data_IF_566757804833
#
_entry.id   IF_566757804833
#
_cell.length_a   1.000
_cell.length_b   1.000
_cell.length_c   1.000
_cell.angle_alpha   90.00
_cell.angle_beta   90.00
_cell.angle_gamma   90.00
#
_symmetry.space_group_name_H-M   'P 1'
#
loop_
_entity.id
_entity.type
_entity.pdbx_description
1 polymer ?
#
# COMPACT_ATOMS: atom_id res chain seq x y z
N UNK A 1 5.34 10.77 4.62
CA UNK A 1 5.66 11.31 5.76
C UNK A 1 5.81 12.72 5.99
N UNK A 2 5.22 13.78 4.88
CA UNK A 2 5.68 15.31 4.40
C UNK A 2 3.93 15.63 4.92
N UNK A 3 3.02 15.29 4.03
CA UNK A 3 1.27 15.73 4.22
C UNK A 3 0.92 15.92 5.52
N UNK A 4 1.38 15.39 6.40
CA UNK A 4 0.79 15.06 7.63
C UNK A 4 1.13 16.36 8.66
N UNK A 5 2.12 17.13 8.04
CA UNK A 5 2.38 18.10 9.14
C UNK A 5 1.07 19.99 8.67
N UNK A 6 0.37 19.55 7.61
CA UNK A 6 -0.69 20.66 7.12
C UNK A 6 -2.00 20.71 8.22
N UNK A 7 -1.65 19.85 9.17
CA UNK A 7 -3.22 20.11 9.94
C UNK A 7 -2.89 20.97 11.43
N UNK A 8 -3.94 20.41 12.29
CA UNK A 8 -3.83 21.74 14.11
C UNK A 8 -3.37 20.23 14.27
N UNK A 9 -2.38 20.75 15.30
CA UNK A 9 -1.43 19.97 16.41
C UNK A 9 -2.35 18.58 16.91
N UNK A 10 -3.07 19.15 17.26
CA UNK A 10 -4.33 18.06 17.83
C UNK A 10 -4.13 16.84 16.83
N UNK A 11 -4.83 17.35 15.46
CA UNK A 11 -5.38 16.30 14.15
C UNK A 11 -3.96 15.33 14.22
N UNK A 12 -2.65 15.90 14.37
CA UNK A 12 -1.49 15.59 13.85
C UNK A 12 -0.90 14.25 14.73
N UNK A 13 -1.66 14.93 16.35
CA UNK A 13 -0.96 13.94 17.11
C UNK A 13 -2.22 12.84 17.38
N UNK A 14 -3.67 12.92 16.74
CA UNK A 14 -4.87 11.55 16.74
C UNK A 14 -3.86 10.99 15.46
N UNK A 15 -3.72 11.71 14.51
CA UNK A 15 -3.60 10.62 13.16
C UNK A 15 -2.39 9.66 13.49
N UNK A 16 -1.10 10.20 13.84
CA UNK A 16 0.36 10.01 13.71
C UNK A 16 0.51 8.04 13.88
N UNK A 17 -0.11 7.30 15.09
CA UNK A 17 -0.53 6.35 15.31
C UNK A 17 -0.85 5.60 14.02
N UNK A 18 -1.71 5.91 13.35
CA UNK A 18 -2.84 4.96 12.34
C UNK A 18 -1.48 4.91 11.71
N UNK A 19 -1.47 6.33 10.59
CA UNK A 19 -0.88 6.83 9.68
C UNK A 19 0.69 5.85 9.79
N UNK A 20 1.25 5.45 10.63
CA UNK A 20 2.60 4.71 11.14
C UNK A 20 2.16 3.47 10.37
N UNK A 21 0.72 2.86 11.35
CA UNK A 21 0.57 1.53 10.68
C UNK A 21 0.31 1.51 9.32
N UNK A 22 -0.70 2.33 8.63
CA UNK A 22 -1.30 2.63 7.41
C UNK A 22 0.34 2.82 6.66
N UNK A 23 1.03 3.50 6.72
CA UNK A 23 2.23 3.67 5.57
C UNK A 23 3.61 1.82 6.06
N UNK A 24 3.39 1.73 7.28
CA UNK A 24 4.24 0.01 7.03
C UNK A 24 3.19 -1.01 6.23
N UNK A 25 2.14 -1.25 6.76
CA UNK A 25 0.84 -2.07 5.65
C UNK A 25 1.24 -1.48 3.74
N UNK A 26 1.18 -0.58 3.64
CA UNK A 26 1.07 -0.13 2.38
C UNK A 26 2.68 0.00 1.72
N UNK A 27 3.54 -0.18 2.65
CA UNK A 27 5.03 0.07 2.15
C UNK A 27 5.07 -1.21 1.70
N UNK A 28 4.73 -2.31 2.26
CA UNK A 28 4.58 -3.56 2.23
C UNK A 28 4.02 -4.17 0.79
N UNK A 29 2.57 -3.83 0.84
CA UNK A 29 1.94 -4.04 -0.27
C UNK A 29 2.17 -3.45 -1.66
N UNK A 30 3.51 -2.18 -1.60
CA UNK A 30 3.50 -1.73 -2.79
C UNK A 30 4.53 -2.79 -3.31
N UNK A 31 5.67 -3.36 -2.56
CA UNK A 31 6.74 -4.17 -2.79
C UNK A 31 6.60 -5.43 -3.52
N UNK A 32 5.56 -5.92 -2.58
CA UNK A 32 5.07 -7.15 -2.93
C UNK A 32 4.21 -7.21 -4.30
N UNK A 33 3.35 -5.87 -4.27
CA UNK A 33 2.69 -5.81 -6.21
C UNK A 33 3.85 -5.44 -6.84
N UNK A 34 5.13 -5.27 -6.68
CA UNK A 34 6.49 -4.65 -7.52
C UNK A 34 6.50 -5.84 -8.27
N UNK A 35 6.94 -7.25 -7.02
CA UNK A 35 7.10 -8.47 -7.46
C UNK A 35 6.37 -9.30 -8.57
N UNK A 36 4.79 -8.77 -7.71
CA UNK A 36 4.28 -9.97 -8.37
C UNK A 36 3.84 -9.22 -10.35
N UNK A 37 4.44 -8.06 -10.28
CA UNK A 37 3.83 -7.00 -11.57
C UNK A 37 5.84 -7.36 -12.46
N UNK A 38 6.67 -7.93 -12.23
CA UNK A 38 7.91 -8.09 -12.76
C UNK A 38 7.74 -9.61 -13.09
N UNK A 39 7.04 -10.39 -12.67
CA UNK A 39 7.07 -12.42 -13.03
C UNK A 39 5.68 -12.00 -13.79
N UNK A 40 4.55 -11.46 -13.89
CA UNK A 40 3.55 -11.58 -14.66
C UNK A 40 3.03 -10.45 -15.81
N UNK A 41 3.85 -9.20 -15.91
CA UNK A 41 3.90 -8.45 -16.94
C UNK A 41 4.44 -8.73 -17.86
N UNK A 42 4.23 -9.42 -18.95
CA UNK A 42 4.91 -9.09 -20.16
C UNK A 42 5.92 -7.66 -20.52
N UNK A 43 6.90 -8.11 -21.18
CA UNK A 43 7.57 -7.20 -21.31
C UNK A 43 7.32 -5.92 -21.95
N UNK A 44 6.39 -5.98 -23.18
CA UNK A 44 5.47 -5.06 -23.83
C UNK A 44 4.70 -4.34 -23.31
N UNK A 45 4.34 -4.15 -21.96
CA UNK A 45 3.64 -3.29 -20.90
C UNK A 45 4.35 -2.87 -19.81
N UNK A 46 5.18 -3.28 -19.67
CA UNK A 46 6.45 -2.68 -18.32
C UNK A 46 7.43 -1.77 -18.37
N UNK A 47 7.44 -1.70 -20.24
CA UNK A 47 8.98 -0.64 -20.89
C UNK A 47 10.27 -1.04 -20.59
N UNK A 48 10.40 -2.53 -19.80
CA UNK A 48 11.59 -3.19 -19.33
C UNK A 48 11.00 -4.56 -19.40
N UNK A 49 12.53 -5.38 -19.76
CA UNK A 49 12.58 -6.57 -19.62
C UNK A 49 12.38 -7.54 -18.56
N UNK A 50 10.84 -8.40 -18.35
CA UNK A 50 10.38 -9.27 -17.66
C UNK A 50 11.64 -10.07 -17.18
N UNK A 51 11.13 -10.33 -15.67
CA UNK A 51 12.07 -11.70 -15.35
C UNK A 51 13.93 -11.18 -15.11
N UNK A 52 13.72 -9.92 -14.72
CA UNK A 52 14.94 -9.22 -14.47
C UNK A 52 15.77 -9.70 -13.35
N UNK A 53 14.96 -9.57 -11.89
CA UNK A 53 15.14 -10.59 -10.64
C UNK A 53 15.67 -11.75 -10.79
N UNK A 54 14.74 -12.93 -11.54
CA UNK A 54 15.12 -14.26 -11.55
C UNK A 54 16.25 -14.23 -12.46
N UNK A 55 16.90 -12.99 -13.12
CA UNK A 55 18.22 -13.49 -13.77
C UNK A 55 19.18 -12.93 -12.76
N UNK A 56 19.03 -12.16 -11.73
CA UNK A 56 20.24 -11.66 -11.22
C UNK A 56 19.84 -12.43 -9.60
N UNK A 57 19.28 -13.38 -9.32
CA UNK A 57 19.26 -14.30 -8.11
C UNK A 57 18.85 -14.07 -7.17
N UNK A 58 17.90 -12.81 -7.29
CA UNK A 58 17.47 -11.91 -5.80
C UNK A 58 16.17 -12.39 -5.38
N UNK A 59 16.31 -12.61 -4.66
CA UNK A 59 14.84 -12.94 -3.65
C UNK A 59 13.94 -12.21 -3.48
N UNK A 60 12.32 -12.85 -3.89
CA UNK A 60 11.54 -11.66 -4.30
C UNK A 60 9.91 -12.43 -3.48
N UNK A 61 8.99 -11.68 -3.01
CA UNK A 61 8.21 -12.18 -2.42
C UNK A 61 7.82 -13.18 -3.41
N UNK A 62 7.31 -13.26 -4.38
CA UNK A 62 6.37 -14.50 -5.53
C UNK A 62 7.59 -15.67 -5.56
N UNK A 63 9.31 -15.39 -5.38
CA UNK A 63 10.39 -16.42 -5.36
C UNK A 63 9.81 -17.56 -3.94
N UNK A 64 9.79 -16.40 -2.96
CA UNK A 64 9.47 -16.78 -1.52
C UNK A 64 7.97 -17.82 -1.09
N UNK A 65 7.02 -17.21 -1.73
CA UNK A 65 5.76 -17.46 -1.27
C UNK A 65 4.85 -18.11 -2.29
N UNK A 66 5.46 -18.02 -3.75
CA UNK A 66 4.41 -18.37 -5.05
C UNK A 66 3.39 -17.04 -5.22
N UNK A 67 2.69 -16.89 -6.20
CA UNK A 67 2.34 -15.97 -6.90
C UNK A 67 0.89 -15.40 -6.17
N UNK A 68 0.02 -17.04 -5.70
CA UNK A 68 -0.91 -16.63 -4.41
C UNK A 68 -1.19 -16.08 -3.86
N UNK A 69 -0.10 -16.82 -2.92
CA UNK A 69 0.30 -16.36 -1.43
C UNK A 69 0.89 -14.74 -1.54
N UNK A 70 1.47 -14.52 -2.19
CA UNK A 70 1.89 -13.53 -2.53
C UNK A 70 0.69 -11.92 -3.09
N UNK A 71 -0.13 -12.45 -3.73
CA UNK A 71 -1.21 -11.65 -3.86
C UNK A 71 -2.04 -11.89 -2.46
N UNK A 72 -2.04 -12.73 -1.78
CA UNK A 72 -3.44 -12.75 -0.45
C UNK A 72 -2.33 -11.91 0.45
N UNK A 73 -1.31 -11.56 0.48
CA UNK A 73 -0.24 -10.95 1.42
C UNK A 73 -0.31 -9.58 0.89
N UNK A 74 -0.36 -9.16 -0.32
CA UNK A 74 -0.69 -7.75 -1.26
C UNK A 74 -1.84 -7.38 -0.14
N UNK A 75 -3.63 -7.95 -0.44
CA UNK A 75 -4.57 -7.63 0.09
C UNK A 75 -4.67 -7.86 0.91
N UNK A 76 -4.26 -8.52 2.09
CA UNK A 76 -3.92 -8.05 3.90
C UNK A 76 -3.13 -7.21 3.94
N UNK A 77 -2.31 -6.84 3.76
CA UNK A 77 -1.51 -5.28 3.71
C UNK A 77 -2.48 -4.15 3.59
N UNK A 78 -3.13 -4.14 2.19
CA UNK A 78 -4.33 -3.51 1.87
C UNK A 78 -5.24 -3.09 3.13
N UNK A 79 -5.72 -4.28 3.23
CA UNK A 79 -6.78 -4.37 4.01
C UNK A 79 -6.33 -3.65 5.65
N UNK A 80 -5.29 -4.25 6.24
CA UNK A 80 -4.33 -3.64 7.54
C UNK A 80 -4.27 -1.65 7.39
N UNK A 81 -3.96 -1.32 6.36
CA UNK A 81 -3.96 0.00 5.75
C UNK A 81 -5.26 0.63 5.81
N UNK A 82 -6.03 0.40 5.41
CA UNK A 82 -7.43 0.64 5.49
C UNK A 82 -8.30 0.69 6.96
N UNK A 83 -8.11 0.07 7.25
CA UNK A 83 -8.18 -0.31 9.23
C UNK A 83 -7.46 0.64 10.04
N UNK A 84 -6.42 0.46 9.56
CA UNK A 84 -5.61 1.46 10.41
C UNK A 84 -6.45 3.11 10.16
N UNK A 85 -6.54 3.55 8.88
CA UNK A 85 -7.31 4.59 8.70
C UNK A 85 -8.87 4.73 9.18
N UNK A 86 -9.87 3.43 9.25
CA UNK A 86 -11.03 3.46 10.13
C UNK A 86 -10.56 3.73 11.79
N UNK A 87 -9.50 3.00 12.14
CA UNK A 87 -9.65 3.40 13.61
C UNK A 87 -9.11 4.58 13.92
N UNK A 88 -9.03 5.83 12.88
CA UNK A 88 -8.35 7.08 13.63
C UNK A 88 -9.85 8.10 12.76
N UNK A 89 -10.76 7.59 12.16
CA UNK A 89 -11.77 8.28 11.50
C UNK A 89 -13.13 8.50 12.21
N UNK A 90 -13.59 9.85 12.19
CA UNK A 90 -15.05 10.40 13.22
C UNK A 90 -15.89 10.44 12.92
N UNK A 91 -16.68 10.68 12.65
CA UNK A 91 -18.01 11.30 12.24
C UNK A 91 -17.61 12.35 11.26
N UNK A 92 -18.32 13.18 10.40
CA UNK A 92 -17.93 14.39 9.53
C UNK A 92 -17.60 15.75 10.03
N UNK A 93 -17.91 15.95 11.29
CA UNK A 93 -17.86 17.54 12.56
C UNK A 93 -16.59 16.80 12.61
N UNK A 94 -16.38 15.98 13.27
CA UNK A 94 -14.78 15.55 14.03
C UNK A 94 -14.22 15.73 13.77
N UNK A 95 -12.77 15.40 14.91
CA UNK A 95 -11.35 15.51 14.21
C UNK A 95 -10.82 14.88 13.02
N UNK A 96 -11.30 13.71 12.54
CA UNK A 96 -10.62 12.98 11.47
C UNK A 96 -12.02 12.61 10.73
N UNK A 97 -12.49 13.62 10.19
CA UNK A 97 -13.82 13.45 9.27
C UNK A 97 -13.30 11.92 7.99
N UNK A 98 -13.68 11.08 7.33
CA UNK A 98 -13.71 9.92 6.34
C UNK A 98 -13.45 10.66 5.19
N UNK A 99 -13.73 11.84 4.87
CA UNK A 99 -13.35 12.89 3.51
C UNK A 99 -11.63 13.10 3.82
N UNK A 100 -10.83 12.68 4.71
CA UNK A 100 -9.75 13.46 5.07
C UNK A 100 -8.82 11.97 4.42
N UNK A 101 -9.25 11.19 5.08
CA UNK A 101 -8.28 9.86 4.92
C UNK A 101 -9.29 9.15 3.64
N UNK A 102 -10.12 9.47 2.93
CA UNK A 102 -10.45 8.82 1.73
C UNK A 102 -9.31 8.93 0.29
N UNK A 103 -8.63 9.93 0.19
CA UNK A 103 -7.22 9.89 -0.93
C UNK A 103 -6.34 9.07 -0.42
N UNK A 104 -5.94 8.75 0.79
CA UNK A 104 -5.33 7.43 1.34
C UNK A 104 -6.14 6.09 1.03
N UNK A 105 -6.84 6.03 1.44
CA UNK A 105 -7.69 4.93 1.20
C UNK A 105 -7.98 4.42 -0.75
N UNK A 106 -7.99 5.45 -1.27
CA UNK A 106 -7.73 5.37 -2.50
C UNK A 106 -6.72 5.01 -3.22
N UNK A 107 -5.38 5.37 -2.97
CA UNK A 107 -4.33 5.22 -3.37
C UNK A 107 -3.85 4.00 -2.77
N UNK A 108 -4.51 3.46 -1.02
CA UNK A 108 -3.99 1.57 -1.38
C UNK A 108 -4.89 0.77 -1.85
N UNK A 109 -6.62 0.99 -2.30
CA UNK A 109 -6.59 0.29 -3.60
C UNK A 109 -6.32 0.39 -4.70
N UNK A 110 -6.00 1.26 -5.25
CA UNK A 110 -4.88 1.90 -6.55
C UNK A 110 -3.89 0.85 -6.91
N UNK A 111 -2.69 1.11 -5.46
CA UNK A 111 -1.58 0.08 -5.20
C UNK A 111 -1.68 -1.42 -5.30
N UNK A 112 -2.89 -1.82 -4.91
CA UNK A 112 -3.20 -3.23 -4.73
C UNK A 112 -3.83 -3.65 -5.61
N UNK A 113 -4.55 -2.93 -6.37
CA UNK A 113 -5.73 -2.78 -7.33
C UNK A 113 -4.81 -2.95 -8.80
N UNK A 114 -3.54 -1.69 -9.22
CA UNK A 114 -2.81 -1.73 -10.66
C UNK A 114 -2.55 -3.21 -11.09
N UNK A 115 -3.51 -3.17 -12.49
CA UNK A 115 -3.06 -3.85 -13.51
C UNK A 115 -1.98 -3.10 -14.60
N UNK A 116 -1.14 -3.35 -15.38
CA UNK A 116 -0.40 -2.31 -16.20
C UNK A 116 -1.16 -3.26 -17.77
#
# INVERSE_FOLDING_TARGET
>A
MIGAHCGTAERIAAALPALKTYSKSLGLAFQVIDDILDVTADTATLGKTAGKDAAENKPTYVTLLGLEEATALAKSCRNDALDALRGIETDEEGLIPPRLTRRLAETADYIVGRTF
#
